data_IF_731043583286
#
_entry.id   IF_731043583286
#
_cell.length_a   1.000
_cell.length_b   1.000
_cell.length_c   1.000
_cell.angle_alpha   90.00
_cell.angle_beta   90.00
_cell.angle_gamma   90.00
#
_symmetry.space_group_name_H-M   'P 1'
#
loop_
_entity.id
_entity.type
_entity.pdbx_description
1 polymer ?
#
# COMPACT_ATOMS: atom_id res chain seq x y z
N UNK A 1 -0.51 40.69 -14.77
CA UNK A 1 -0.60 38.73 -15.09
C UNK A 1 -1.72 38.24 -14.13
N UNK A 2 -3.20 38.31 -14.16
CA UNK A 2 -3.46 36.98 -13.12
C UNK A 2 -3.09 35.79 -13.61
N UNK A 3 -2.87 34.92 -12.96
CA UNK A 3 -2.57 33.64 -12.92
C UNK A 3 -4.16 33.08 -13.01
N UNK A 4 -3.76 31.72 -14.60
CA UNK A 4 -5.19 31.53 -14.80
C UNK A 4 -5.64 30.72 -13.66
N UNK A 5 -6.78 31.10 -13.12
CA UNK A 5 -8.00 30.71 -12.08
C UNK A 5 -8.26 29.32 -12.82
N UNK A 6 -7.25 28.18 -11.87
CA UNK A 6 -7.84 27.17 -12.52
C UNK A 6 -8.84 26.71 -11.89
N UNK A 7 -9.97 26.53 -13.04
CA UNK A 7 -11.59 26.07 -12.63
C UNK A 7 -11.63 24.92 -11.31
N UNK A 8 -12.57 25.10 -10.53
CA UNK A 8 -12.35 24.45 -9.09
C UNK A 8 -12.57 22.72 -9.67
N UNK A 9 -13.16 22.95 -11.08
CA UNK A 9 -13.01 21.19 -11.73
C UNK A 9 -11.83 20.79 -11.97
N UNK A 10 -10.99 21.57 -12.50
CA UNK A 10 -9.85 21.03 -12.58
C UNK A 10 -8.67 21.08 -11.86
N UNK A 11 -9.12 21.82 -10.80
CA UNK A 11 -8.77 21.44 -8.91
C UNK A 11 -9.25 20.54 -8.57
N UNK A 12 -10.32 19.94 -8.99
CA UNK A 12 -10.66 18.96 -8.27
C UNK A 12 -9.98 17.19 -9.16
N UNK A 13 -9.56 17.72 -10.56
CA UNK A 13 -9.50 16.48 -11.25
C UNK A 13 -7.59 16.02 -10.94
N UNK A 14 -7.05 17.25 -10.58
CA UNK A 14 -5.51 17.03 -10.05
C UNK A 14 -5.34 16.64 -9.03
N UNK A 15 -6.35 16.86 -7.82
CA UNK A 15 -6.33 16.18 -6.16
C UNK A 15 -6.82 14.86 -6.70
N UNK A 16 -8.22 14.59 -7.30
CA UNK A 16 -8.52 12.85 -7.48
C UNK A 16 -6.89 12.14 -8.35
N UNK A 17 -6.53 12.92 -9.30
CA UNK A 17 -5.14 12.37 -9.78
C UNK A 17 -4.04 11.98 -8.89
N UNK A 18 -3.80 13.04 -8.12
CA UNK A 18 -2.88 13.26 -6.87
C UNK A 18 -2.81 11.76 -6.14
N UNK A 19 -4.45 11.55 -5.89
CA UNK A 19 -5.63 10.33 -4.91
C UNK A 19 -4.60 9.10 -5.39
N UNK A 20 -5.01 9.18 -6.66
CA UNK A 20 -4.66 7.85 -7.47
C UNK A 20 -3.48 7.49 -7.51
N UNK A 21 -2.47 8.35 -8.14
CA UNK A 21 -1.21 8.09 -7.75
C UNK A 21 -0.61 7.54 -6.56
N UNK A 22 -1.15 8.41 -5.53
CA UNK A 22 -0.48 8.02 -3.79
C UNK A 22 -0.98 6.52 -3.17
N UNK A 23 -1.88 6.51 -4.32
CA UNK A 23 -2.63 4.70 -4.08
C UNK A 23 -2.04 3.58 -4.87
N UNK A 24 -1.81 3.92 -5.76
CA UNK A 24 -1.02 3.06 -6.63
C UNK A 24 0.43 2.96 -6.25
N UNK A 25 0.72 3.80 -5.21
CA UNK A 25 2.64 3.94 -4.29
C UNK A 25 1.91 2.35 -3.75
N UNK A 26 0.76 2.71 -2.87
CA UNK A 26 0.37 1.56 -1.92
C UNK A 26 0.46 0.55 -2.33
N UNK A 27 -0.54 0.09 -3.96
CA UNK A 27 -0.66 -1.14 -4.17
C UNK A 27 1.02 -1.50 -4.72
N UNK A 28 2.22 -1.14 -4.96
CA UNK A 28 3.02 -1.41 -5.69
C UNK A 28 4.26 -2.01 -4.36
N UNK A 29 3.93 -1.29 -2.94
CA UNK A 29 4.77 -1.57 -2.08
C UNK A 29 3.94 -2.58 -1.91
N UNK A 30 2.94 -3.15 -1.76
CA UNK A 30 2.28 -4.42 -1.11
C UNK A 30 2.04 -5.43 -2.40
N UNK A 31 2.25 -5.28 -3.61
CA UNK A 31 2.86 -5.92 -5.16
C UNK A 31 4.24 -6.43 -4.58
N UNK A 32 5.52 -5.66 -4.16
CA UNK A 32 6.64 -5.84 -3.69
C UNK A 32 6.50 -6.92 -2.41
N UNK A 33 6.07 -6.83 -1.19
CA UNK A 33 5.93 -7.79 -0.41
C UNK A 33 5.65 -8.95 -0.94
N UNK A 34 4.07 -9.03 -1.67
CA UNK A 34 3.64 -9.95 -2.09
C UNK A 34 4.99 -11.04 -3.06
N UNK A 35 5.65 -10.53 -3.65
CA UNK A 35 6.70 -10.71 -4.53
C UNK A 35 7.75 -11.29 -3.85
N UNK A 36 8.01 -10.82 -3.05
CA UNK A 36 9.36 -11.15 -2.37
C UNK A 36 9.04 -12.29 -1.36
N UNK A 37 7.55 -12.25 -0.78
CA UNK A 37 7.22 -13.53 -0.29
C UNK A 37 7.31 -14.91 -1.46
N UNK A 38 6.38 -14.55 -2.46
CA UNK A 38 6.52 -15.78 -3.32
C UNK A 38 7.90 -16.62 -3.28
N UNK A 39 9.05 -15.55 -3.74
CA UNK A 39 10.31 -15.45 -4.41
C UNK A 39 11.00 -16.30 -2.74
N UNK A 40 10.48 -16.23 -1.64
CA UNK A 40 11.47 -16.62 -0.47
C UNK A 40 10.91 -18.26 0.18
N UNK A 41 9.32 -18.41 -0.31
CA UNK A 41 8.48 -19.64 0.06
C UNK A 41 9.02 -20.67 -0.63
N UNK A 42 9.46 -21.09 -1.73
CA UNK A 42 10.50 -22.31 -2.45
C UNK A 42 11.25 -22.54 -1.87
N UNK A 43 12.47 -21.40 -1.19
CA UNK A 43 13.41 -22.23 -0.64
C UNK A 43 13.39 -22.02 0.96
N UNK A 44 12.63 -21.57 1.38
CA UNK A 44 11.67 -22.02 2.78
C UNK A 44 11.70 -23.53 2.93
N UNK A 45 11.18 -24.24 1.73
CA UNK A 45 10.32 -25.51 1.44
C UNK A 45 11.86 -26.45 1.23
N UNK A 46 12.52 -25.62 0.22
CA UNK A 46 13.93 -26.59 0.55
C UNK A 46 14.69 -26.58 1.70
N UNK A 47 14.76 -25.81 2.19
CA UNK A 47 15.67 -25.85 3.28
C UNK A 47 15.06 -26.86 4.70
N UNK A 48 13.66 -27.26 4.84
CA UNK A 48 12.89 -27.90 5.46
C UNK A 48 13.20 -29.14 5.04
N UNK A 49 13.16 -29.64 3.42
CA UNK A 49 13.92 -31.34 3.13
C UNK A 49 15.07 -31.78 3.79
N UNK A 50 16.05 -30.40 3.61
CA UNK A 50 17.69 -30.66 3.79
C UNK A 50 17.81 -31.08 5.41
N UNK A 51 16.71 -30.78 6.71
CA UNK A 51 17.27 -30.54 7.77
C UNK A 51 17.19 -31.96 8.39
N UNK A 52 16.41 -33.19 7.84
CA UNK A 52 16.06 -33.94 7.96
C UNK A 52 16.56 -35.78 7.22
N UNK A 53 17.75 -35.92 7.69
CA UNK A 53 18.50 -37.65 7.67
C UNK A 53 17.52 -38.28 8.93
N UNK A 54 16.29 -38.48 8.69
CA UNK A 54 15.54 -39.47 9.76
C UNK A 54 14.28 -38.80 10.70
N UNK A 55 13.71 -37.14 10.46
CA UNK A 55 12.74 -36.84 11.40
C UNK A 55 12.05 -36.18 10.42
N UNK A 56 10.50 -36.40 10.64
CA UNK A 56 9.23 -35.37 9.45
C UNK A 56 9.72 -33.40 10.04
N UNK A 57 9.54 -32.57 9.11
CA UNK A 57 9.26 -31.34 9.18
C UNK A 57 8.62 -31.03 10.22
N UNK A 58 8.34 -30.33 11.02
CA UNK A 58 7.51 -29.98 11.66
C UNK A 58 6.56 -28.50 11.08
N UNK A 59 5.83 -29.07 10.03
CA UNK A 59 5.02 -27.71 9.46
C UNK A 59 4.61 -26.92 10.27
N UNK A 60 4.56 -26.80 11.69
CA UNK A 60 4.69 -25.37 12.04
C UNK A 60 5.82 -24.56 12.61
N UNK A 61 6.91 -25.16 12.15
CA UNK A 61 8.26 -24.48 12.42
C UNK A 61 8.30 -23.49 11.07
N UNK A 62 7.81 -23.91 9.89
CA UNK A 62 7.76 -23.51 8.62
C UNK A 62 6.86 -22.00 8.58
N UNK A 63 5.90 -22.61 9.11
CA UNK A 63 4.60 -21.39 9.04
C UNK A 63 5.31 -20.36 10.37
N UNK A 64 5.76 -20.39 11.55
CA UNK A 64 6.44 -19.54 12.08
C UNK A 64 7.44 -19.35 11.16
N UNK A 65 8.21 -19.34 10.99
CA UNK A 65 9.55 -18.77 9.96
C UNK A 65 8.68 -17.73 8.50
N UNK A 66 7.75 -18.11 8.16
CA UNK A 66 6.98 -17.38 7.27
C UNK A 66 6.50 -16.45 7.73
N UNK A 67 5.87 -16.53 9.03
CA UNK A 67 5.02 -15.76 9.48
C UNK A 67 6.13 -14.44 10.39
N UNK A 68 7.16 -14.89 11.04
CA UNK A 68 8.20 -13.68 10.86
C UNK A 68 8.94 -13.19 10.08
N UNK A 69 9.46 -13.74 8.85
CA UNK A 69 9.55 -13.17 7.84
C UNK A 69 8.59 -12.30 7.16
N UNK A 70 7.57 -12.32 6.84
CA UNK A 70 6.43 -12.00 6.70
C UNK A 70 6.59 -10.39 7.65
N UNK A 71 6.39 -10.67 8.86
CA UNK A 71 6.44 -9.55 10.32
C UNK A 71 7.78 -8.36 9.71
N UNK A 72 8.77 -9.06 9.64
CA UNK A 72 10.14 -8.53 9.00
C UNK A 72 9.78 -7.17 7.88
N UNK A 73 9.17 -8.13 6.84
CA UNK A 73 9.30 -7.25 5.75
C UNK A 73 8.28 -6.05 5.69
N UNK A 74 7.62 -6.42 6.35
CA UNK A 74 6.21 -5.65 6.54
C UNK A 74 6.28 -4.52 7.32
N UNK A 75 7.20 -4.82 8.46
CA UNK A 75 7.67 -3.94 9.83
C UNK A 75 8.66 -2.54 8.70
N UNK A 76 9.47 -3.48 7.83
CA UNK A 76 11.11 -2.02 6.68
C UNK A 76 10.08 -1.51 5.99
N UNK A 77 8.63 -1.90 5.87
CA UNK A 77 7.90 -1.04 5.08
C UNK A 77 6.81 -0.32 5.40
N UNK A 78 6.05 -0.51 6.46
CA UNK A 78 5.51 -0.03 7.60
C UNK A 78 5.25 1.55 7.71
N UNK A 79 5.90 2.29 8.09
CA UNK A 79 6.36 3.36 8.02
C UNK A 79 6.39 4.28 6.87
N UNK A 80 6.31 3.84 5.62
CA UNK A 80 6.53 4.38 4.41
C UNK A 80 4.62 3.76 4.40
N UNK A 81 3.97 2.96 4.16
CA UNK A 81 2.87 2.30 4.33
C UNK A 81 1.96 3.19 4.78
N UNK A 82 2.00 3.71 6.04
CA UNK A 82 1.37 3.94 7.03
C UNK A 82 1.58 5.67 6.82
N UNK A 83 2.45 6.40 6.32
CA UNK A 83 2.61 7.88 5.76
C UNK A 83 1.76 8.15 4.68
N UNK A 84 1.77 7.16 3.30
CA UNK A 84 1.25 7.04 2.35
C UNK A 84 -0.37 7.05 2.79
N UNK A 85 -1.02 6.20 3.87
CA UNK A 85 -2.24 6.30 4.34
C UNK A 85 -2.57 7.54 4.71
N UNK A 86 -2.09 7.82 6.04
CA UNK A 86 -2.57 9.05 6.33
C UNK A 86 -2.49 10.52 5.31
N UNK A 87 -1.48 10.55 3.90
CA UNK A 87 -1.34 11.37 2.38
C UNK A 87 -2.84 10.95 2.42
N UNK A 88 -3.21 9.63 2.15
CA UNK A 88 -4.34 9.60 1.33
C UNK A 88 -5.61 9.91 2.08
N UNK A 89 -5.69 9.81 3.61
CA UNK A 89 -6.91 10.20 4.20
C UNK A 89 -6.92 11.47 4.22
N UNK A 90 -5.61 12.46 4.30
CA UNK A 90 -6.01 14.01 4.11
C UNK A 90 -6.19 14.39 2.93
N UNK A 91 -5.56 13.69 1.14
CA UNK A 91 -6.35 13.63 0.16
C UNK A 91 -7.55 13.58 -0.14
N UNK A 92 -8.19 12.66 0.53
CA UNK A 92 -9.40 12.29 0.30
C UNK A 92 -10.59 13.13 1.51
N UNK A 93 -10.04 13.97 2.68
CA UNK A 93 -10.72 14.79 3.09
C UNK A 93 -10.74 16.11 2.53
N UNK A 94 -9.89 16.45 1.67
CA UNK A 94 -9.41 17.34 0.91
C UNK A 94 -10.23 17.82 -0.21
N UNK A 95 -10.62 16.69 -0.95
CA UNK A 95 -11.27 16.11 -2.22
C UNK A 95 -13.02 16.28 -1.81
N UNK A 96 -12.97 15.53 -1.01
CA UNK A 96 -14.32 15.55 -0.38
C UNK A 96 -15.27 17.61 0.19
N UNK A 97 -14.02 17.82 1.33
CA UNK A 97 -14.44 19.55 1.07
C UNK A 97 -14.71 20.24 0.02
N UNK A 98 -14.30 19.99 -0.81
CA UNK A 98 -13.79 20.44 -2.63
C UNK A 98 -15.01 20.05 -3.18
N UNK A 99 -15.56 19.11 -3.31
CA UNK A 99 -16.89 18.18 -3.53
C UNK A 99 -18.26 19.06 -3.12
N UNK A 100 -18.01 18.94 -1.83
CA UNK A 100 -19.16 19.92 -0.77
C UNK A 100 -19.08 21.36 -1.07
N UNK A 101 -18.34 22.12 -1.51
CA UNK A 101 -18.24 23.60 -2.06
C UNK A 101 -18.84 24.08 -3.20
N UNK A 102 -18.66 23.03 -4.14
CA UNK A 102 -19.15 22.76 -5.76
C UNK A 102 -20.31 22.14 -5.71
N UNK A 103 -20.83 21.05 -4.68
CA UNK A 103 -22.42 21.11 -4.42
C UNK A 103 -23.24 22.28 -3.88
N UNK A 104 -22.73 23.11 -3.10
CA UNK A 104 -22.98 24.07 -2.26
C UNK A 104 -22.87 24.85 -3.51
N UNK A 105 -22.37 25.50 -4.72
CA UNK A 105 -22.06 26.36 -5.66
C UNK A 105 -22.82 26.70 -6.45
N UNK A 106 -23.15 25.11 -6.97
CA UNK A 106 -24.43 25.08 -7.50
C UNK A 106 -25.77 25.57 -7.78
N UNK A 107 -26.88 25.84 -9.25
CA UNK A 107 -27.73 27.13 -9.15
C UNK A 107 -28.88 26.02 -8.89
N UNK A 108 -29.14 26.35 -7.55
CA UNK A 108 -31.23 26.08 -7.56
C UNK A 108 -32.25 26.42 -8.58
#
# INVERSE_FOLDING_TARGET
MMAPVMSPETQLSRMEDARRQTQRQLELIDRQITRRMTAILPKLARRQTGYHRGKAPDGRTLLERYRANLAGLTAERQPEAEALSRKLARQDAAIAALRDRLSSAGPH
#
